data_IF_060751497930
#
_entry.id   IF_060751497930
#
_cell.length_a   1.000
_cell.length_b   1.000
_cell.length_c   1.000
_cell.angle_alpha   90.00
_cell.angle_beta   90.00
_cell.angle_gamma   90.00
#
_symmetry.space_group_name_H-M   'P 1'
#
loop_
_entity.id
_entity.type
_entity.pdbx_description
1 polymer ?
#
# COMPACT_ATOMS: atom_id res chain seq x y z
N UNK A 1 -24.04 27.26 -39.94
CA UNK A 1 -22.61 26.34 -39.96
C UNK A 1 -21.99 26.28 -38.40
N UNK A 2 -21.36 27.54 -38.53
CA UNK A 2 -20.21 27.78 -37.32
C UNK A 2 -20.51 27.27 -35.97
N UNK A 3 -21.77 27.15 -35.94
CA UNK A 3 -22.29 26.73 -34.44
C UNK A 3 -22.34 25.81 -34.42
N UNK A 4 -22.96 25.01 -34.87
CA UNK A 4 -22.76 23.67 -34.55
C UNK A 4 -21.61 22.62 -34.59
N UNK A 5 -20.18 23.29 -35.24
CA UNK A 5 -18.79 22.89 -35.34
C UNK A 5 -18.69 23.22 -33.98
N UNK A 6 -19.16 24.23 -33.32
CA UNK A 6 -17.98 24.54 -31.70
C UNK A 6 -18.77 23.33 -31.12
N UNK A 7 -19.74 23.35 -31.13
CA UNK A 7 -20.37 22.51 -30.56
C UNK A 7 -20.18 20.72 -30.37
N UNK A 8 -19.04 20.36 -31.34
CA UNK A 8 -19.17 19.44 -31.91
C UNK A 8 -17.89 19.01 -31.09
N UNK A 9 -16.83 20.07 -31.80
CA UNK A 9 -15.76 20.57 -30.90
C UNK A 9 -15.09 20.45 -29.38
N UNK A 10 -16.29 20.63 -28.62
CA UNK A 10 -16.62 20.70 -27.44
C UNK A 10 -16.68 19.25 -26.82
N UNK A 11 -17.68 18.68 -27.86
CA UNK A 11 -17.60 17.30 -27.67
C UNK A 11 -16.83 16.42 -27.36
N UNK A 12 -15.66 16.54 -28.73
CA UNK A 12 -14.63 15.89 -28.91
C UNK A 12 -13.95 15.92 -27.44
N UNK A 13 -13.49 17.59 -27.11
CA UNK A 13 -12.69 17.39 -25.98
C UNK A 13 -13.00 16.75 -24.64
N UNK A 14 -14.50 17.17 -24.56
CA UNK A 14 -14.94 16.31 -23.27
C UNK A 14 -14.55 15.14 -23.58
N UNK A 15 -14.78 14.10 -24.77
CA UNK A 15 -14.49 12.61 -24.72
C UNK A 15 -13.09 12.41 -24.82
N UNK A 16 -12.36 13.24 -25.15
CA UNK A 16 -10.67 12.95 -24.44
C UNK A 16 -10.07 13.42 -23.42
N UNK A 17 -11.05 14.36 -22.84
CA UNK A 17 -9.74 14.42 -21.19
C UNK A 17 -10.85 13.28 -20.03
N UNK A 18 -11.66 12.85 -20.17
CA UNK A 18 -12.82 11.58 -20.32
C UNK A 18 -12.14 10.65 -19.90
N UNK A 19 -11.62 10.20 -21.17
CA UNK A 19 -10.91 9.32 -21.96
C UNK A 19 -9.36 8.83 -21.38
N UNK A 20 -8.56 10.27 -21.15
CA UNK A 20 -7.14 10.28 -20.48
C UNK A 20 -7.25 10.38 -19.26
N UNK A 21 -8.84 10.81 -18.51
CA UNK A 21 -8.25 10.80 -17.15
C UNK A 21 -8.70 9.08 -16.52
N UNK A 22 -9.85 8.31 -17.28
CA UNK A 22 -9.44 7.12 -17.31
C UNK A 22 -8.42 6.01 -17.57
N UNK A 23 -7.57 6.26 -18.15
CA UNK A 23 -6.31 5.69 -18.71
C UNK A 23 -5.55 5.88 -17.64
N UNK A 24 -5.50 6.99 -17.34
CA UNK A 24 -4.21 7.34 -16.27
C UNK A 24 -4.52 6.99 -14.94
N UNK A 25 -6.24 6.85 -14.23
CA UNK A 25 -6.55 6.16 -13.36
C UNK A 25 -6.14 4.45 -13.19
N UNK A 26 -6.63 4.39 -14.47
CA UNK A 26 -6.45 2.04 -14.55
C UNK A 26 -4.95 2.47 -14.42
N UNK A 27 -3.98 2.93 -15.23
CA UNK A 27 -2.44 2.81 -15.21
C UNK A 27 -1.78 2.90 -13.98
N UNK A 28 -2.57 3.51 -13.05
CA UNK A 28 -1.48 4.33 -11.66
C UNK A 28 -1.73 3.24 -10.51
N UNK A 29 -2.33 1.28 -11.14
CA UNK A 29 -2.17 0.63 -10.63
C UNK A 29 -1.03 0.14 -10.50
N UNK A 30 0.17 0.99 -9.97
CA UNK A 30 2.18 -0.25 -9.88
C UNK A 30 1.78 -1.16 -8.75
N UNK A 31 1.74 -2.44 -9.62
CA UNK A 31 1.73 -3.86 -8.68
C UNK A 31 3.67 -3.39 -8.10
N UNK A 32 3.86 -3.46 -7.27
CA UNK A 32 5.43 -3.64 -7.10
C UNK A 32 6.10 -4.67 -7.98
N UNK A 33 6.84 -4.24 -8.32
CA UNK A 33 8.32 -5.18 -9.06
C UNK A 33 7.74 -6.60 -7.84
N UNK A 34 8.01 -7.65 -8.41
CA UNK A 34 7.67 -8.83 -7.76
C UNK A 34 9.19 -9.51 -7.40
N UNK A 35 9.67 -9.12 -6.71
CA UNK A 35 10.93 -9.87 -6.13
C UNK A 35 10.49 -11.18 -5.48
N UNK A 36 11.42 -11.90 -5.65
CA UNK A 36 10.79 -13.27 -5.36
C UNK A 36 11.27 -13.62 -3.45
N UNK A 37 12.04 -12.97 -3.10
CA UNK A 37 12.86 -13.35 -1.91
C UNK A 37 13.11 -12.22 -1.46
N UNK A 38 13.08 -11.51 -0.27
CA UNK A 38 13.90 -10.42 0.63
C UNK A 38 13.98 -11.03 2.19
N UNK A 39 15.29 -10.90 2.33
CA UNK A 39 15.89 -11.38 3.96
C UNK A 39 16.19 -10.32 4.88
N UNK A 40 16.55 -10.85 6.19
CA UNK A 40 16.98 -9.50 6.91
C UNK A 40 16.01 -8.64 7.45
N UNK A 41 14.21 -8.81 7.00
CA UNK A 41 13.77 -7.99 7.76
C UNK A 41 13.55 -8.15 9.40
N UNK A 42 12.91 -6.90 9.72
CA UNK A 42 12.58 -6.37 10.83
C UNK A 42 11.20 -6.05 11.19
N UNK A 43 10.61 -6.54 12.16
CA UNK A 43 9.32 -6.19 12.22
C UNK A 43 8.86 -5.56 13.79
N UNK A 44 8.35 -4.24 14.50
CA UNK A 44 7.96 -3.89 15.34
C UNK A 44 7.07 -3.31 15.28
N UNK A 45 5.79 -3.88 16.08
CA UNK A 45 4.41 -3.31 16.01
C UNK A 45 4.30 -3.19 17.70
N UNK A 46 3.76 -1.52 17.89
CA UNK A 46 3.22 -1.12 19.19
C UNK A 46 2.03 -0.82 18.87
N UNK A 47 1.33 -1.46 19.95
CA UNK A 47 -0.17 -1.20 20.08
C UNK A 47 -0.52 -0.17 20.84
N UNK A 48 0.40 1.13 21.17
CA UNK A 48 0.55 1.90 21.90
C UNK A 48 -0.96 1.40 23.12
N UNK A 49 -0.03 0.27 23.98
CA UNK A 49 -1.33 -0.23 25.35
C UNK A 49 0.30 -0.41 25.76
N UNK A 50 1.12 -0.25 25.95
CA UNK A 50 2.27 -1.41 26.68
C UNK A 50 2.97 -2.30 26.17
N UNK A 51 2.07 -3.11 25.21
CA UNK A 51 2.75 -3.91 24.11
C UNK A 51 3.34 -3.93 22.73
N UNK A 52 4.68 -4.61 22.92
CA UNK A 52 5.43 -4.35 21.63
C UNK A 52 5.37 -5.95 21.13
N UNK A 53 4.80 -5.94 20.04
CA UNK A 53 5.83 -7.45 19.37
C UNK A 53 7.04 -7.05 18.49
N UNK A 54 8.06 -7.67 18.71
CA UNK A 54 9.26 -7.81 17.55
C UNK A 54 9.26 -9.10 16.95
N UNK A 55 10.24 -8.67 15.52
CA UNK A 55 10.17 -9.72 15.15
C UNK A 55 11.73 -9.70 14.58
N UNK A 56 12.59 -10.29 14.15
CA UNK A 56 13.76 -10.05 13.75
C UNK A 56 14.26 -11.15 12.80
N UNK A 57 15.29 -10.51 11.83
CA UNK A 57 15.88 -11.30 11.05
C UNK A 57 14.83 -12.86 10.06
N UNK A 58 13.68 -12.61 9.70
CA UNK A 58 12.98 -13.39 9.17
C UNK A 58 13.17 -12.56 7.65
N UNK A 59 12.42 -13.64 6.94
CA UNK A 59 12.37 -13.71 5.03
C UNK A 59 10.94 -13.54 4.88
N UNK A 60 10.75 -13.04 3.98
CA UNK A 60 9.49 -13.04 2.79
C UNK A 60 10.00 -13.71 1.98
N UNK A 61 9.33 -14.82 1.10
CA UNK A 61 9.36 -15.59 0.04
C UNK A 61 7.89 -15.58 -1.41
N UNK A 62 8.36 -15.83 -2.48
CA UNK A 62 6.98 -16.40 -3.31
C UNK A 62 6.47 -14.84 -3.55
N UNK A 63 6.86 -14.39 -3.51
CA UNK A 63 6.75 -12.84 -4.46
C UNK A 63 6.24 -11.90 -3.64
N UNK A 64 5.35 -12.66 -2.34
CA UNK A 64 4.89 -12.01 -0.85
C UNK A 64 5.90 -10.85 -0.03
N UNK A 65 6.39 -9.84 -0.68
CA UNK A 65 7.77 -8.77 -0.41
C UNK A 65 6.94 -7.54 0.09
N UNK A 66 5.73 -7.20 0.16
CA UNK A 66 5.67 -6.02 0.82
C UNK A 66 5.48 -5.85 2.11
N UNK A 67 5.06 -4.50 3.08
CA UNK A 67 5.02 -4.15 3.93
C UNK A 67 3.88 -5.09 4.40
N UNK A 68 2.84 -5.12 3.89
CA UNK A 68 1.70 -5.70 4.18
C UNK A 68 1.58 -7.23 4.43
N UNK A 69 2.78 -7.86 3.61
CA UNK A 69 2.84 -9.39 3.87
C UNK A 69 3.60 -9.16 4.65
N UNK A 70 4.92 -9.06 4.78
CA UNK A 70 5.65 -9.11 6.50
C UNK A 70 5.32 -8.93 7.54
N UNK A 71 3.95 -7.87 7.70
CA UNK A 71 2.77 -7.81 8.57
C UNK A 71 1.91 -9.00 9.27
N UNK A 72 1.30 -9.75 7.89
CA UNK A 72 0.45 -10.88 7.62
C UNK A 72 1.36 -12.33 8.04
N UNK A 73 2.44 -12.21 7.90
CA UNK A 73 2.92 -13.47 7.85
C UNK A 73 3.31 -13.54 9.85
N UNK A 74 3.22 -12.71 10.81
CA UNK A 74 3.35 -12.64 12.11
C UNK A 74 2.07 -12.10 12.92
N UNK A 75 0.93 -11.75 12.54
CA UNK A 75 0.02 -11.09 12.82
C UNK A 75 -1.32 -11.09 12.14
N UNK A 76 -2.25 -11.51 13.03
CA UNK A 76 -4.02 -11.53 12.31
C UNK A 76 -4.33 -10.35 12.48
N UNK A 77 -4.92 -10.36 11.12
CA UNK A 77 -5.08 -8.67 10.32
C UNK A 77 -6.65 -8.65 9.79
N UNK A 78 -7.47 -7.59 10.24
CA UNK A 78 -8.77 -6.96 9.92
C UNK A 78 -8.21 -5.70 9.11
N UNK A 79 -8.39 -5.74 7.64
CA UNK A 79 -8.21 -4.62 7.08
C UNK A 79 -9.09 -4.03 5.56
N UNK A 80 -9.17 -3.44 4.98
CA UNK A 80 -9.98 -2.76 4.07
C UNK A 80 -9.22 -2.75 3.20
N UNK A 81 -9.46 -3.44 1.99
CA UNK A 81 -9.07 -3.08 0.97
C UNK A 81 -9.28 -2.19 -0.17
N UNK A 82 -9.20 -1.26 -0.66
CA UNK A 82 -9.98 -0.02 -1.56
C UNK A 82 -9.59 -0.31 -2.98
N UNK A 83 -8.71 -1.62 -3.20
CA UNK A 83 -7.94 -1.14 -4.72
C UNK A 83 -6.98 -0.47 -4.79
N UNK A 84 -7.19 0.39 -4.41
CA UNK A 84 -5.46 1.73 -4.65
C UNK A 84 -4.63 1.45 -3.31
N UNK A 85 -5.14 0.67 -2.36
CA UNK A 85 -3.85 0.29 -1.50
C UNK A 85 -5.04 -0.25 0.16
N UNK A 86 -4.50 -1.22 0.51
CA UNK A 86 -4.51 -1.39 2.25
C UNK A 86 -5.08 -0.62 2.77
N UNK A 87 -5.61 -0.56 3.97
CA UNK A 87 -5.62 -0.06 5.08
C UNK A 87 -6.10 -1.10 6.75
N UNK A 88 -4.79 -1.20 7.34
CA UNK A 88 -5.11 -2.26 8.14
C UNK A 88 -5.75 -1.19 9.49
N UNK A 89 -6.90 -2.36 9.99
CA UNK A 89 -7.86 -1.76 11.06
C UNK A 89 -7.35 -2.74 12.03
N UNK A 90 -6.97 -3.40 12.26
CA UNK A 90 -6.75 -4.57 13.35
C UNK A 90 -5.28 -4.93 13.37
N UNK A 91 -4.73 -5.11 14.61
CA UNK A 91 -3.93 -6.03 14.38
C UNK A 91 -4.02 -7.35 15.63
N UNK A 92 -3.70 -8.26 15.93
CA UNK A 92 -4.03 -9.60 16.82
C UNK A 92 -5.22 -9.08 17.52
N UNK A 93 -6.06 -8.16 17.54
CA UNK A 93 -7.51 -8.55 18.11
C UNK A 93 -7.66 -6.57 18.53
N UNK A 94 -6.41 -5.98 18.10
CA UNK A 94 -6.39 -4.68 18.68
C UNK A 94 -6.72 -3.79 17.59
N UNK A 95 -8.02 -3.24 17.49
CA UNK A 95 -8.78 -2.35 16.43
C UNK A 95 -8.35 -1.37 16.70
N UNK A 96 -8.13 -0.16 16.02
CA UNK A 96 -7.65 1.26 15.88
C UNK A 96 -7.10 1.72 14.18
N UNK A 97 -6.66 3.04 14.39
CA UNK A 97 -5.64 3.88 13.22
C UNK A 97 -4.08 3.41 13.32
N UNK A 98 -3.58 2.41 12.11
CA UNK A 98 -2.40 1.78 12.25
C UNK A 98 -1.89 2.55 11.11
N UNK A 99 -0.48 2.94 11.90
CA UNK A 99 0.75 3.60 10.70
C UNK A 99 1.80 2.68 10.32
N UNK A 100 2.32 2.82 9.46
CA UNK A 100 3.30 2.22 9.46
C UNK A 100 5.01 2.98 8.77
N UNK A 101 6.36 2.59 8.77
CA UNK A 101 7.08 2.59 8.54
C UNK A 101 8.04 2.04 8.10
N UNK A 102 8.72 2.21 7.36
CA UNK A 102 9.99 1.72 6.87
C UNK A 102 11.24 2.59 6.71
N UNK A 103 12.61 2.07 7.40
CA UNK A 103 13.58 2.65 8.27
C UNK A 103 13.62 4.10 8.52
N UNK A 104 12.35 4.03 9.68
CA UNK A 104 11.85 5.39 10.01
C UNK A 104 10.94 6.36 9.06
N UNK A 105 10.58 6.03 7.87
CA UNK A 105 10.03 7.25 7.03
C UNK A 105 8.84 6.24 6.64
N UNK A 106 7.36 7.19 6.63
CA UNK A 106 6.30 6.65 6.81
C UNK A 106 5.91 7.02 5.00
N UNK A 107 5.80 6.16 4.60
CA UNK A 107 5.29 6.51 2.92
C UNK A 107 3.80 6.49 2.91
N UNK A 108 4.00 7.26 1.51
CA UNK A 108 2.52 7.84 1.25
C UNK A 108 1.70 6.89 0.55
N UNK A 109 2.34 5.46 0.67
CA UNK A 109 1.50 4.46 0.02
C UNK A 109 0.80 3.35 0.81
N UNK A 110 -0.37 2.42 0.10
CA UNK A 110 -1.00 1.19 0.81
C UNK A 110 0.32 0.23 1.40
N UNK A 111 0.58 -0.42 2.19
CA UNK A 111 1.43 -1.08 2.72
C UNK A 111 1.48 -2.51 1.79
N UNK A 112 0.37 -2.66 1.28
CA UNK A 112 0.30 -3.53 0.10
C UNK A 112 1.03 -3.31 -1.40
N UNK A 113 1.55 -2.16 -1.40
CA UNK A 113 2.09 -1.64 -2.57
C UNK A 113 3.50 -0.90 -2.26
N UNK A 114 3.86 -0.66 -1.24
CA UNK A 114 5.18 -0.38 -1.00
C UNK A 114 6.20 -2.12 -0.81
N UNK A 115 6.92 -2.12 -2.23
CA UNK A 115 7.86 -3.56 -1.91
C UNK A 115 9.39 -2.77 -0.79
N UNK A 116 9.58 -4.32 -0.02
CA UNK A 116 10.43 -4.47 0.73
C UNK A 116 12.00 -5.12 0.27
N UNK A 117 13.06 -4.23 0.97
CA UNK A 117 14.28 -4.86 0.52
C UNK A 117 15.02 -5.71 1.31
N UNK A 118 16.12 -5.70 0.87
CA UNK A 118 16.68 -6.81 2.21
C UNK A 118 17.44 -5.95 3.24
N UNK A 119 17.67 -6.42 4.50
CA UNK A 119 17.76 -6.05 5.65
C UNK A 119 16.69 -4.80 6.45
N UNK A 120 15.35 -4.62 5.31
CA UNK A 120 14.33 -3.43 5.96
C UNK A 120 14.07 -3.37 7.46
N UNK A 121 14.10 -2.17 7.65
CA UNK A 121 13.31 -2.24 9.40
C UNK A 121 11.88 -1.70 9.36
N UNK A 122 10.85 -2.49 9.59
CA UNK A 122 9.33 -2.40 9.52
C UNK A 122 8.82 -1.73 11.12
N UNK A 123 7.92 -1.06 11.19
CA UNK A 123 7.61 -0.26 12.14
C UNK A 123 5.87 -0.12 12.11
N UNK A 124 5.29 -0.28 12.88
CA UNK A 124 3.77 -0.02 12.95
C UNK A 124 3.30 0.60 14.56
N UNK A 125 2.68 1.37 14.20
CA UNK A 125 2.27 2.24 15.24
C UNK A 125 1.15 2.33 15.84
N UNK A 126 -0.05 1.84 16.65
CA UNK A 126 -1.24 2.19 16.74
C UNK A 126 -0.84 4.35 17.46
N UNK A 127 -1.83 4.90 16.24
CA UNK A 127 -2.37 5.92 16.34
C UNK A 127 -3.74 6.25 17.67
#
# INVERSE_FOLDING_TARGET
MKRKAKFFIIGIIGIISFSTLITINFNLKQTPDTIELVTDLNLHVDYNNGSIKIRQNFTLSEGKTTVFDALALWCELLYDDYGWGIIVREIDGVGGNWLYYVNDVSPSVGSDLYPLENGDSIRWEKN
#
